data_IF_095869805401
#
_entry.id   IF_095869805401
#
_cell.length_a   1.000
_cell.length_b   1.000
_cell.length_c   1.000
_cell.angle_alpha   90.00
_cell.angle_beta   90.00
_cell.angle_gamma   90.00
#
_symmetry.space_group_name_H-M   'P 1'
#
loop_
_entity.id
_entity.type
_entity.pdbx_description
1 polymer ?
#
# COMPACT_ATOMS: atom_id res chain seq x y z
N UNK A 1 -22.48 7.71 -14.64
CA UNK A 1 -21.20 7.99 -14.16
C UNK A 1 -20.75 7.85 -12.24
N UNK A 2 -21.44 8.04 -11.37
CA UNK A 2 -21.01 7.16 -10.27
C UNK A 2 -20.93 5.95 -9.59
N UNK A 3 -21.80 4.76 -10.29
CA UNK A 3 -21.36 3.91 -10.11
C UNK A 3 -20.46 3.13 -11.02
N UNK A 4 -19.77 3.63 -12.57
CA UNK A 4 -19.09 3.69 -12.90
C UNK A 4 -17.42 3.86 -11.85
N UNK A 5 -17.50 5.00 -11.85
CA UNK A 5 -16.54 5.64 -10.90
C UNK A 5 -16.32 4.55 -9.66
N UNK A 6 -17.51 4.41 -9.21
CA UNK A 6 -17.11 2.89 -7.90
C UNK A 6 -16.61 2.06 -8.22
N UNK A 7 -16.81 1.29 -9.39
CA UNK A 7 -16.49 0.02 -9.67
C UNK A 7 -14.61 0.63 -10.07
N UNK A 8 -14.17 1.64 -10.61
CA UNK A 8 -13.21 2.29 -11.44
C UNK A 8 -12.07 1.83 -9.77
N UNK A 9 -12.79 2.81 -8.69
CA UNK A 9 -11.97 3.01 -7.68
C UNK A 9 -11.81 1.40 -7.38
N UNK A 10 -12.89 0.56 -6.76
CA UNK A 10 -12.94 -0.87 -6.75
C UNK A 10 -11.88 -1.33 -7.22
N UNK A 11 -11.50 -1.92 -8.52
CA UNK A 11 -10.99 -2.39 -9.16
C UNK A 11 -9.37 -2.01 -9.29
N UNK A 12 -9.28 -0.75 -9.38
CA UNK A 12 -7.97 -0.15 -8.91
C UNK A 12 -7.35 -0.72 -7.76
N UNK A 13 -8.35 -0.41 -6.57
CA UNK A 13 -7.56 -0.84 -5.50
C UNK A 13 -7.25 -2.40 -5.11
N UNK A 14 -8.41 -3.14 -5.81
CA UNK A 14 -7.75 -4.87 -5.68
C UNK A 14 -6.84 -4.73 -6.78
N UNK A 15 -6.68 -4.23 -7.45
CA UNK A 15 -4.71 -4.30 -8.31
C UNK A 15 -3.65 -4.18 -7.49
N UNK A 16 -4.17 -2.69 -6.54
CA UNK A 16 -3.13 -2.16 -5.66
C UNK A 16 -2.76 -2.96 -4.81
N UNK A 17 -3.81 -3.90 -4.13
CA UNK A 17 -3.40 -4.77 -2.80
C UNK A 17 -2.51 -5.67 -3.49
N UNK A 18 -3.55 -6.40 -4.72
CA UNK A 18 -2.92 -8.03 -5.57
C UNK A 18 -1.10 -7.02 -5.98
N UNK A 19 -0.98 -6.07 -6.37
CA UNK A 19 0.64 -6.10 -6.50
C UNK A 19 1.33 -5.94 -5.17
N UNK A 20 0.96 -5.16 -4.23
CA UNK A 20 1.60 -5.17 -2.95
C UNK A 20 2.10 -6.68 -2.29
N UNK A 21 1.05 -7.85 -2.57
CA UNK A 21 1.07 -8.74 -1.90
C UNK A 21 1.84 -9.80 -3.15
N UNK A 22 2.21 -9.03 -3.86
CA UNK A 22 2.92 -9.61 -5.05
C UNK A 22 3.99 -11.02 -4.58
N UNK A 23 4.70 -11.96 -4.83
CA UNK A 23 6.09 -12.16 -4.48
C UNK A 23 7.17 -11.17 -5.19
N UNK A 24 6.55 -11.03 -6.60
CA UNK A 24 7.66 -10.59 -7.93
C UNK A 24 7.45 -9.03 -7.71
N UNK A 25 6.95 -8.12 -6.71
CA UNK A 25 7.56 -7.17 -5.90
C UNK A 25 8.49 -7.00 -5.12
N UNK A 26 9.33 -6.15 -4.88
CA UNK A 26 10.21 -6.00 -3.59
C UNK A 26 9.27 -5.65 -2.36
N UNK A 27 9.60 -6.33 -1.53
CA UNK A 27 8.68 -5.97 -0.40
C UNK A 27 9.41 -4.55 0.54
N UNK A 28 10.47 -4.34 0.32
CA UNK A 28 10.72 -2.94 0.82
C UNK A 28 9.99 -1.44 0.00
N UNK A 29 9.71 -1.80 -1.60
CA UNK A 29 9.31 -1.11 -2.33
C UNK A 29 7.16 -1.07 -2.14
N UNK A 30 7.44 -2.36 -1.71
CA UNK A 30 5.98 -2.63 -1.48
C UNK A 30 5.11 -1.87 0.08
N UNK A 31 5.89 -2.14 1.16
CA UNK A 31 6.25 -1.26 2.16
C UNK A 31 6.12 0.23 1.99
N UNK A 32 7.34 0.73 1.17
CA UNK A 32 6.85 1.78 0.94
C UNK A 32 5.95 2.59 0.63
N UNK A 33 5.49 2.08 -1.12
CA UNK A 33 3.72 2.10 -0.98
C UNK A 33 2.67 2.25 -0.04
N UNK A 34 2.76 1.31 0.36
CA UNK A 34 1.78 1.27 1.57
C UNK A 34 2.00 2.37 2.57
N UNK A 35 3.26 2.27 3.05
CA UNK A 35 3.01 3.83 3.69
C UNK A 35 2.78 5.11 3.29
N UNK A 36 3.03 5.31 2.16
CA UNK A 36 2.85 6.90 1.33
C UNK A 36 1.52 6.76 1.57
N UNK A 37 0.47 5.72 1.54
CA UNK A 37 -0.78 5.70 1.38
C UNK A 37 -1.29 5.81 2.23
N UNK A 38 -1.11 4.94 3.47
CA UNK A 38 -1.63 5.56 4.78
C UNK A 38 -1.02 6.92 5.52
N UNK A 39 0.07 7.48 5.09
CA UNK A 39 -0.05 9.39 5.22
C UNK A 39 -0.82 10.10 4.90
N UNK A 40 -0.93 9.84 3.01
CA UNK A 40 -2.24 10.31 2.57
C UNK A 40 -3.28 10.78 2.90
N UNK A 41 -3.62 9.45 3.08
CA UNK A 41 -5.12 8.67 4.23
C UNK A 41 -5.14 9.15 5.02
N UNK A 42 -4.05 8.61 6.22
CA UNK A 42 -4.34 9.71 7.51
C UNK A 42 -4.48 11.25 7.70
N UNK A 43 -3.47 11.71 6.86
CA UNK A 43 -3.70 13.20 6.75
C UNK A 43 -4.80 13.74 6.50
N UNK A 44 -5.21 13.08 5.53
CA UNK A 44 -7.01 13.54 4.98
C UNK A 44 -7.92 13.37 6.15
N UNK A 45 -7.70 11.93 6.55
CA UNK A 45 -8.89 11.99 7.70
C UNK A 45 -8.76 12.75 9.30
N UNK A 46 -7.16 13.00 9.38
CA UNK A 46 -7.13 13.81 10.14
C UNK A 46 -7.67 15.44 10.14
N UNK A 47 -7.93 16.14 9.08
CA UNK A 47 -8.06 17.16 8.32
C UNK A 47 -9.88 16.70 9.14
N UNK A 48 -10.57 16.23 8.01
CA UNK A 48 -11.97 15.77 8.33
C UNK A 48 -12.63 15.68 9.70
N UNK A 49 -11.68 14.87 10.25
CA UNK A 49 -12.17 14.57 12.10
C UNK A 49 -11.80 15.41 12.70
N UNK A 50 -10.98 16.78 12.54
CA UNK A 50 -10.81 17.89 13.51
C UNK A 50 -11.08 19.03 12.91
N UNK A 51 -11.79 19.23 11.62
CA UNK A 51 -12.53 20.35 11.04
C UNK A 51 -13.55 20.97 11.99
N UNK A 52 -13.33 22.49 12.77
CA UNK A 52 -14.57 23.09 13.09
C UNK A 52 -15.93 23.47 12.32
N UNK A 53 -16.01 23.09 11.30
CA UNK A 53 -16.55 23.19 9.89
C UNK A 53 -17.15 22.54 8.84
N UNK A 54 -18.45 22.28 8.54
CA UNK A 54 -18.14 21.17 7.43
C UNK A 54 -17.49 21.66 5.80
N UNK A 55 -16.65 20.95 5.77
CA UNK A 55 -15.78 21.08 4.46
C UNK A 55 -16.39 20.87 3.27
N UNK A 56 -17.73 20.34 3.17
CA UNK A 56 -18.59 19.57 2.09
C UNK A 56 -19.87 20.69 2.34
N UNK A 57 -20.25 21.89 1.77
CA UNK A 57 -21.50 22.57 2.31
C UNK A 57 -22.84 21.93 0.95
N UNK A 58 -22.13 20.70 -0.03
CA UNK A 58 -23.23 20.32 -1.15
C UNK A 58 -24.37 19.50 0.14
N UNK A 59 -23.83 18.79 1.07
CA UNK A 59 -24.81 17.41 1.62
C UNK A 59 -25.84 17.99 2.23
N UNK A 60 -26.02 19.18 2.94
CA UNK A 60 -26.97 20.16 3.44
C UNK A 60 -28.10 19.47 3.54
N UNK A 61 -28.52 18.82 2.89
CA UNK A 61 -30.07 17.90 2.92
C UNK A 61 -30.00 16.50 2.22
N UNK A 62 -29.00 15.92 2.56
CA UNK A 62 -28.90 14.56 2.20
C UNK A 62 -29.48 13.91 3.46
N UNK A 63 -30.09 12.26 3.70
CA UNK A 63 -30.80 12.26 4.85
C UNK A 63 -29.77 12.03 5.49
N UNK A 64 -29.38 12.38 6.69
CA UNK A 64 -28.70 12.29 7.93
C UNK A 64 -28.45 10.91 8.36
N UNK A 65 -27.97 9.92 8.36
CA UNK A 65 -28.32 8.65 9.26
C UNK A 65 -28.29 9.22 10.57
N UNK A 66 -29.53 8.90 11.22
CA UNK A 66 -29.32 8.85 13.08
C UNK A 66 -29.33 10.33 13.46
N UNK A 67 -30.25 11.22 12.67
CA UNK A 67 -29.84 12.73 13.24
C UNK A 67 -28.87 13.37 13.39
N UNK A 68 -27.52 13.04 13.19
CA UNK A 68 -26.57 13.59 12.76
C UNK A 68 -26.10 15.07 12.05
N UNK A 69 -25.61 15.94 12.65
CA UNK A 69 -25.69 17.13 12.03
C UNK A 69 -24.43 17.16 10.80
N UNK A 70 -24.31 17.37 9.66
CA UNK A 70 -23.24 17.49 8.84
C UNK A 70 -21.96 17.61 9.30
N UNK A 71 -21.56 18.19 10.52
CA UNK A 71 -20.58 18.23 10.87
C UNK A 71 -20.11 17.07 11.09
N UNK A 72 -20.82 16.02 12.17
CA UNK A 72 -20.53 14.98 13.31
C UNK A 72 -20.64 14.17 12.00
N UNK A 73 -21.66 14.02 10.89
CA UNK A 73 -20.91 12.71 9.71
C UNK A 73 -20.14 12.81 9.03
N UNK A 74 -19.43 14.17 8.95
CA UNK A 74 -18.02 13.89 8.27
C UNK A 74 -16.85 13.95 9.12
N UNK A 75 -16.81 14.11 10.84
CA UNK A 75 -16.09 14.13 11.52
C UNK A 75 -15.71 12.71 11.73
N UNK A 76 -17.26 11.53 12.16
CA UNK A 76 -17.26 10.40 11.95
C UNK A 76 -16.74 9.67 11.01
N UNK A 77 -16.61 9.98 9.70
CA UNK A 77 -16.15 9.48 8.62
C UNK A 77 -14.98 9.92 8.41
N UNK A 78 -14.14 10.90 8.83
CA UNK A 78 -12.96 11.07 8.99
C UNK A 78 -11.94 9.79 10.26
N UNK A 79 -12.70 9.89 11.24
CA UNK A 79 -12.36 8.85 11.89
C UNK A 79 -12.24 7.90 11.93
N UNK A 80 -13.09 7.30 10.99
CA UNK A 80 -13.62 5.58 10.19
C UNK A 80 -12.13 5.63 9.54
N UNK A 81 -12.22 6.58 8.63
CA UNK A 81 -11.20 6.62 7.52
C UNK A 81 -9.75 6.72 8.56
N UNK A 82 -9.20 7.31 9.22
CA UNK A 82 -7.66 7.60 9.97
C UNK A 82 -7.67 6.18 10.39
N UNK A 83 -8.79 5.77 11.78
CA UNK A 83 -8.45 4.85 12.11
C UNK A 83 -8.43 3.54 12.43
N UNK A 84 -9.90 2.59 11.19
CA UNK A 84 -10.14 2.13 10.44
C UNK A 84 -9.36 1.55 8.98
N UNK A 85 -8.70 2.56 8.18
CA UNK A 85 -8.46 2.72 7.17
C UNK A 85 -7.01 2.00 7.86
N UNK A 86 -6.88 3.56 8.40
CA UNK A 86 -5.29 3.74 8.76
C UNK A 86 -4.39 2.20 9.66
N UNK A 87 -4.98 1.69 10.58
CA UNK A 87 -4.86 -0.06 10.96
C UNK A 87 -4.89 -1.12 10.13
N UNK A 88 -5.54 -0.93 9.08
CA UNK A 88 -5.10 -1.65 7.76
C UNK A 88 -4.17 -1.33 6.91
N UNK A 89 -3.70 -0.50 6.77
CA UNK A 89 -1.97 0.32 6.37
C UNK A 89 -0.81 0.11 7.23
N UNK A 90 -0.92 0.67 8.60
CA UNK A 90 -0.12 -0.25 9.07
C UNK A 90 0.64 -1.36 9.59
N UNK A 91 -0.78 -2.25 9.15
CA UNK A 91 -0.72 -3.70 9.46
C UNK A 91 -0.24 -3.99 8.20
N UNK A 92 -0.39 -3.83 7.14
CA UNK A 92 0.23 -4.15 6.09
C UNK A 92 1.54 -3.85 5.59
N UNK A 93 1.35 -2.92 5.88
CA UNK A 93 3.39 -1.53 6.16
C UNK A 93 4.00 -2.79 7.13
N UNK A 94 3.54 -3.18 8.36
CA UNK A 94 4.30 -4.12 9.61
C UNK A 94 4.62 -5.59 8.64
N UNK A 95 3.78 -5.99 8.06
CA UNK A 95 4.14 -7.47 7.12
C UNK A 95 4.55 -7.24 6.66
N UNK A 96 5.02 -6.41 5.35
CA UNK A 96 5.80 -6.33 4.39
C UNK A 96 7.25 -5.94 5.06
N UNK A 97 7.39 -4.62 5.76
CA UNK A 97 8.57 -4.32 6.60
C UNK A 97 9.57 -5.61 7.51
N UNK A 98 8.67 -6.48 7.69
CA UNK A 98 9.05 -7.86 8.51
C UNK A 98 9.62 -8.83 7.25
N UNK A 99 8.92 -9.05 6.22
CA UNK A 99 9.41 -9.78 4.86
C UNK A 99 10.46 -9.35 4.20
N UNK A 100 10.55 -7.88 4.65
CA UNK A 100 11.63 -7.18 3.78
C UNK A 100 13.25 -6.92 4.75
N UNK A 101 12.85 -7.03 5.98
CA UNK A 101 14.41 -7.80 7.12
C UNK A 101 14.19 -8.92 6.88
N UNK A 102 13.67 -9.70 6.21
CA UNK A 102 13.91 -11.10 6.83
C UNK A 102 15.41 -11.49 6.20
N UNK A 103 16.29 -12.25 6.14
CA UNK A 103 17.64 -12.58 5.55
C UNK A 103 17.79 -13.76 4.98
N UNK A 104 16.45 -14.88 5.43
CA UNK A 104 16.85 -16.11 4.60
C UNK A 104 16.46 -15.65 2.50
N UNK A 105 15.74 -14.24 2.39
CA UNK A 105 15.61 -14.20 0.77
C UNK A 105 16.65 -13.49 -0.20
N UNK A 106 18.11 -13.35 1.04
CA UNK A 106 19.21 -12.65 0.35
C UNK A 106 20.48 -13.78 0.09
N UNK A 107 20.10 -14.99 0.19
CA UNK A 107 21.14 -15.94 -0.49
C UNK A 107 20.67 -16.26 -1.97
N UNK A 108 19.92 -15.82 -2.83
CA UNK A 108 19.58 -16.52 -3.90
C UNK A 108 20.23 -15.89 -5.11
N UNK A 109 21.57 -14.81 -4.76
CA UNK A 109 22.24 -14.73 -5.68
C UNK A 109 22.94 -15.91 -6.32
N UNK A 110 22.61 -16.75 -7.09
CA UNK A 110 23.00 -17.82 -7.64
C UNK A 110 25.00 -17.71 -8.18
N UNK A 111 25.78 -18.39 -7.10
CA UNK A 111 26.92 -18.02 -7.85
C UNK A 111 26.56 -18.89 -9.21
N UNK A 112 27.42 -17.43 -10.09
CA UNK A 112 27.70 -17.54 -11.69
C UNK A 112 28.32 -18.99 -11.32
N UNK A 113 28.32 -20.00 -11.96
CA UNK A 113 29.52 -21.11 -11.62
C UNK A 113 30.18 -20.55 -12.86
N UNK A 114 31.75 -20.30 -12.45
CA UNK A 114 32.67 -20.37 -13.34
C UNK A 114 32.55 -21.55 -14.24
N UNK A 115 33.00 -21.44 -15.78
CA UNK A 115 32.87 -21.95 -16.70
C UNK A 115 34.37 -21.68 -16.78
N UNK A 116 35.15 -22.24 -15.85
CA UNK A 116 36.35 -22.22 -16.23
C UNK A 116 36.95 -23.32 -17.38
N UNK A 117 36.99 -23.12 -18.07
CA UNK A 117 37.17 -23.83 -19.54
C UNK A 117 38.56 -23.70 -19.86
N UNK A 118 39.45 -24.97 -19.01
CA UNK A 118 40.51 -25.54 -18.73
C UNK A 118 41.53 -25.45 -20.35
N UNK A 119 41.61 -24.12 -21.31
CA UNK A 119 42.21 -25.04 -22.19
C UNK A 119 43.61 -25.89 -22.15
N UNK A 120 43.60 -27.28 -21.68
CA UNK A 120 44.44 -27.92 -21.90
C UNK A 120 45.60 -27.77 -23.25
N UNK A 121 46.78 -26.90 -22.51
CA UNK A 121 48.01 -26.81 -23.24
C UNK A 121 48.65 -28.20 -23.88
N UNK A 122 47.42 -28.67 -24.94
CA UNK A 122 48.79 -29.74 -25.86
C UNK A 122 50.31 -29.27 -26.27
N UNK A 123 51.52 -29.44 -25.31
CA UNK A 123 52.34 -29.69 -25.91
C UNK A 123 52.51 -31.13 -26.71
N UNK A 124 53.09 -31.16 -27.83
CA UNK A 124 54.12 -31.98 -28.61
C UNK A 124 55.07 -31.77 -29.03
N UNK A 125 56.46 -31.36 -28.75
CA UNK A 125 57.22 -32.50 -29.22
C UNK A 125 56.96 -32.90 -30.19
N UNK A 126 57.66 -32.67 -31.62
CA UNK A 126 59.17 -33.04 -31.84
C UNK A 126 59.63 -31.67 -33.04
#
# INVERSE_FOLDING_TARGET
IHTLEHVTFFAGALLAWRASLSPHVSAIRAAGATLIVFMAGGMLGGVLSLAPVPLYDWYGNSALLWNMTPLEDQQLAGLLMWVVAGGVYLAAFAALAFRAADPSGAGRSRPSHGIIRASTSSRSTK
#
